data_IF_167880670909
#
_entry.id   IF_167880670909
#
_cell.length_a   1.000
_cell.length_b   1.000
_cell.length_c   1.000
_cell.angle_alpha   90.00
_cell.angle_beta   90.00
_cell.angle_gamma   90.00
#
_symmetry.space_group_name_H-M   'P 1'
#
loop_
_entity.id
_entity.type
_entity.pdbx_description
1 polymer ?
#
# COMPACT_ATOMS: atom_id res chain seq x y z
N UNK A 1 -11.89 12.56 18.91
CA UNK A 1 -11.45 11.22 19.66
C UNK A 1 -12.29 10.61 20.24
N UNK A 2 -12.60 9.07 20.57
CA UNK A 2 -13.76 8.78 21.15
C UNK A 2 -12.27 7.73 22.34
N UNK A 3 -12.96 7.41 23.59
CA UNK A 3 -12.30 6.97 24.04
C UNK A 3 -11.96 4.90 23.49
N UNK A 4 -10.94 4.62 24.46
CA UNK A 4 -10.75 2.83 23.48
C UNK A 4 -11.69 2.07 24.70
N UNK A 5 -12.53 1.51 23.86
CA UNK A 5 -13.41 0.29 23.81
C UNK A 5 -12.90 -1.30 23.95
N UNK A 6 -11.47 -1.55 23.98
CA UNK A 6 -10.73 -2.70 24.00
C UNK A 6 -11.27 -3.72 25.13
N UNK A 7 -12.10 -4.86 24.66
CA UNK A 7 -12.28 -5.76 25.33
C UNK A 7 -11.61 -7.27 25.16
N UNK A 8 -11.21 -7.72 25.91
CA UNK A 8 -10.06 -8.77 26.01
C UNK A 8 -10.93 -10.00 26.00
N UNK A 9 -11.75 -10.05 26.23
CA UNK A 9 -12.85 -11.12 25.92
C UNK A 9 -13.65 -11.16 24.44
N UNK A 10 -12.92 -10.30 23.00
CA UNK A 10 -13.11 -9.89 22.13
C UNK A 10 -11.84 -10.19 21.12
N UNK A 11 -10.99 -10.72 21.59
CA UNK A 11 -9.57 -10.49 20.78
C UNK A 11 -9.88 -11.75 19.92
N UNK A 12 -9.80 -11.60 18.34
CA UNK A 12 -9.93 -12.10 17.25
C UNK A 12 -8.17 -12.51 16.91
N UNK A 13 -7.52 -12.00 17.02
CA UNK A 13 -6.16 -12.09 16.67
C UNK A 13 -5.23 -11.50 17.68
N UNK A 14 -3.30 -12.40 17.84
CA UNK A 14 -2.66 -11.49 18.49
C UNK A 14 -1.68 -11.14 17.36
N UNK A 15 -0.59 -10.41 17.35
CA UNK A 15 0.99 -10.13 16.72
C UNK A 15 1.71 -10.57 17.87
N UNK A 16 2.55 -11.43 17.73
CA UNK A 16 3.88 -12.02 18.07
C UNK A 16 4.97 -10.93 17.79
N UNK A 17 4.89 -10.36 17.04
CA UNK A 17 6.40 -9.35 16.00
C UNK A 17 5.57 -8.74 15.22
N UNK A 18 6.77 -7.94 14.13
CA UNK A 18 6.87 -7.42 13.22
C UNK A 18 8.38 -7.24 12.47
N UNK A 19 8.25 -7.60 11.15
CA UNK A 19 9.51 -7.46 10.67
C UNK A 19 9.53 -6.41 9.21
N UNK A 20 11.05 -5.60 9.58
CA UNK A 20 10.91 -4.63 8.51
C UNK A 20 11.94 -5.00 7.28
N UNK A 21 11.07 -4.40 6.22
CA UNK A 21 11.92 -5.23 4.88
C UNK A 21 12.70 -3.95 4.57
N UNK A 22 14.18 -4.48 3.99
CA UNK A 22 15.13 -3.10 3.27
C UNK A 22 13.93 -2.37 2.72
N UNK A 23 14.96 -1.12 2.67
CA UNK A 23 14.18 0.15 2.20
C UNK A 23 15.20 0.57 0.69
N UNK A 24 14.22 0.42 -0.63
CA UNK A 24 15.08 0.39 -1.71
C UNK A 24 15.74 -0.87 -2.14
N UNK A 25 14.80 -2.21 -1.81
CA UNK A 25 15.54 -3.33 -2.10
C UNK A 25 13.49 -4.22 -2.96
N UNK A 26 13.72 -3.70 -3.81
CA UNK A 26 12.12 -3.93 -4.19
C UNK A 26 12.57 -5.56 -4.41
N UNK A 27 13.07 -6.55 -4.49
CA UNK A 27 13.54 -7.75 -4.75
C UNK A 27 12.94 -8.46 -3.65
N UNK A 28 13.22 -7.83 -2.70
CA UNK A 28 13.24 -8.67 -1.55
C UNK A 28 12.10 -8.17 -0.91
N UNK A 29 11.20 -7.00 -1.25
CA UNK A 29 9.82 -6.36 -1.06
C UNK A 29 8.96 -7.09 -1.51
N UNK A 30 9.30 -7.92 -3.00
CA UNK A 30 8.26 -8.63 -4.00
C UNK A 30 8.41 -9.98 -2.88
N UNK A 31 9.36 -10.50 -2.44
CA UNK A 31 9.66 -12.32 -2.02
C UNK A 31 9.09 -11.84 -0.77
N UNK A 32 8.81 -10.71 -0.07
CA UNK A 32 7.82 -10.59 0.81
C UNK A 32 6.67 -11.01 0.53
N UNK A 33 6.01 -10.21 -0.11
CA UNK A 33 4.46 -9.73 -0.59
C UNK A 33 4.16 -11.32 -1.19
N UNK A 34 4.93 -11.95 -2.20
CA UNK A 34 5.00 -13.33 -2.53
C UNK A 34 5.06 -14.28 -1.17
N UNK A 35 5.71 -14.36 -0.63
CA UNK A 35 6.20 -15.22 0.42
C UNK A 35 5.54 -15.38 1.73
N UNK A 36 5.25 -14.15 2.57
CA UNK A 36 4.20 -14.12 3.43
C UNK A 36 2.78 -13.27 3.10
N UNK A 37 2.32 -12.93 2.18
CA UNK A 37 0.70 -11.80 1.49
C UNK A 37 1.20 -10.50 1.60
N UNK A 38 0.05 -10.02 1.89
CA UNK A 38 -0.20 -8.50 2.11
C UNK A 38 0.82 -8.11 3.00
N UNK A 39 1.70 -6.54 2.66
CA UNK A 39 2.26 -5.85 2.78
C UNK A 39 2.37 -4.84 3.76
N UNK A 40 2.38 -3.83 4.64
CA UNK A 40 1.80 -2.59 5.05
C UNK A 40 3.07 -1.60 4.43
N UNK A 41 3.02 -0.81 3.81
CA UNK A 41 3.51 0.09 3.18
C UNK A 41 3.26 1.87 3.64
N UNK A 42 4.11 2.66 2.92
CA UNK A 42 3.57 3.98 3.35
C UNK A 42 4.50 4.78 1.81
N UNK A 43 3.38 5.73 1.66
CA UNK A 43 3.80 6.48 0.05
C UNK A 43 3.50 7.58 0.28
N UNK A 44 4.06 8.63 -0.47
CA UNK A 44 4.04 10.32 -0.81
C UNK A 44 2.37 9.91 -1.80
N UNK A 45 1.61 10.07 -1.26
CA UNK A 45 -0.32 10.65 -1.51
C UNK A 45 -0.49 11.79 -1.44
N UNK A 46 0.79 13.05 -1.46
CA UNK A 46 0.11 14.50 -1.40
C UNK A 46 -0.23 15.08 -2.97
N UNK A 47 -0.27 14.28 -3.55
CA UNK A 47 -0.26 14.84 -5.09
C UNK A 47 -2.10 14.86 -5.84
N UNK A 48 -2.24 15.70 -6.54
CA UNK A 48 -3.87 16.11 -6.95
C UNK A 48 -3.61 14.29 -7.96
N UNK A 49 -2.84 14.26 -8.58
CA UNK A 49 -2.99 12.89 -9.57
C UNK A 49 -3.14 11.64 -8.86
N UNK A 50 -2.63 11.41 -7.88
CA UNK A 50 -3.34 10.41 -6.57
C UNK A 50 -4.80 10.56 -6.21
N UNK A 51 -4.62 12.21 -5.56
CA UNK A 51 -6.09 11.91 -4.99
C UNK A 51 -7.07 11.28 -6.25
N UNK A 52 -6.67 12.02 -7.40
CA UNK A 52 -8.27 11.77 -8.69
C UNK A 52 -7.33 10.86 -9.16
N UNK A 53 -6.71 9.79 -8.91
CA UNK A 53 -6.51 8.49 -9.67
C UNK A 53 -8.21 7.72 -9.55
N UNK A 54 -7.87 6.83 -10.71
CA UNK A 54 -9.14 5.94 -11.16
C UNK A 54 -8.82 4.99 -11.65
N UNK A 55 -8.02 4.32 -12.81
CA UNK A 55 -7.01 3.73 -13.32
C UNK A 55 -6.01 3.52 -13.69
N UNK A 56 -4.99 2.33 -14.38
CA UNK A 56 -4.14 2.13 -15.30
C UNK A 56 -2.60 1.97 -14.11
N UNK A 57 -1.76 2.42 -14.69
CA UNK A 57 -0.47 2.23 -13.85
C UNK A 57 -0.02 3.93 -13.71
N UNK A 58 -0.05 4.05 -11.89
CA UNK A 58 0.46 5.28 -11.44
C UNK A 58 1.50 5.38 -11.61
N UNK A 59 2.13 6.72 -12.55
CA UNK A 59 3.45 7.49 -12.10
C UNK A 59 2.86 8.75 -11.21
N UNK A 60 3.98 9.43 -10.87
CA UNK A 60 3.95 10.73 -10.27
C UNK A 60 5.75 11.15 -10.14
N UNK A 61 5.85 11.53 -11.46
CA UNK A 61 7.05 12.46 -11.71
C UNK A 61 7.66 13.50 -10.25
N UNK A 62 6.97 13.43 -9.78
CA UNK A 62 7.01 14.69 -8.68
C UNK A 62 6.86 13.70 -7.19
N UNK A 63 6.96 12.57 -6.91
CA UNK A 63 6.84 11.35 -6.06
C UNK A 63 7.96 11.85 -5.36
N UNK A 64 7.81 11.75 -3.92
CA UNK A 64 9.22 12.40 -3.11
C UNK A 64 9.30 11.19 -1.97
N UNK A 65 10.33 10.36 -2.07
CA UNK A 65 10.80 9.37 -1.15
C UNK A 65 10.70 9.73 0.36
N UNK A 66 10.93 11.41 0.86
CA UNK A 66 10.91 11.78 2.01
C UNK A 66 9.87 12.65 2.77
N UNK A 67 8.90 12.80 1.73
CA UNK A 67 7.47 13.45 1.83
C UNK A 67 6.15 12.59 2.43
N UNK A 68 6.71 10.92 2.24
CA UNK A 68 5.96 10.23 3.10
C UNK A 68 4.86 10.59 3.71
N UNK A 69 3.07 10.53 3.36
CA UNK A 69 2.35 10.87 4.48
C UNK A 69 1.01 10.21 4.34
N UNK A 70 1.23 8.84 4.02
CA UNK A 70 -0.12 7.95 3.98
C UNK A 70 0.23 6.39 3.47
N UNK A 71 -0.49 5.89 4.50
CA UNK A 71 0.34 4.10 4.96
C UNK A 71 -1.18 3.45 4.26
N UNK A 72 -0.55 2.51 3.41
CA UNK A 72 -1.37 1.45 2.16
C UNK A 72 -0.87 0.28 2.41
N UNK A 73 -1.50 -0.97 1.74
CA UNK A 73 -1.30 -2.23 1.98
C UNK A 73 -1.03 -2.46 0.35
N UNK A 74 0.40 -3.24 0.34
CA UNK A 74 0.62 -3.43 -0.93
C UNK A 74 0.49 -5.19 -0.93
N UNK A 75 -0.42 -5.81 -1.81
CA UNK A 75 -1.39 -6.96 -2.01
C UNK A 75 -0.88 -7.79 -3.08
N UNK A 76 0.50 -7.14 -4.19
CA UNK A 76 0.34 -8.16 -5.16
C UNK A 76 1.16 -7.21 -5.93
N UNK A 77 1.66 -7.46 -7.17
CA UNK A 77 2.53 -7.02 -8.27
C UNK A 77 2.13 -7.70 -9.39
N UNK A 78 2.68 -6.93 -10.40
CA UNK A 78 2.39 -7.47 -11.64
C UNK A 78 3.19 -6.46 -12.73
N UNK A 79 2.72 -6.95 -14.26
CA UNK A 79 3.35 -5.96 -15.39
C UNK A 79 1.90 -6.14 -16.22
N UNK A 80 2.15 -4.60 -16.79
CA UNK A 80 0.28 -4.27 -17.24
C UNK A 80 1.37 -3.13 -18.65
N UNK A 81 1.05 -3.69 -19.79
CA UNK A 81 1.75 -2.68 -20.83
C UNK A 81 2.81 -2.46 -21.08
N UNK A 82 3.67 -3.35 -20.90
CA UNK A 82 5.36 -3.44 -20.65
C UNK A 82 5.81 -2.90 -19.26
N UNK A 83 4.75 -2.00 -18.10
CA UNK A 83 5.11 -1.42 -16.86
C UNK A 83 4.76 -2.37 -15.63
N UNK A 84 6.36 -2.58 -14.57
CA UNK A 84 5.77 -3.14 -13.47
C UNK A 84 5.08 -2.75 -12.30
N UNK A 85 4.26 -3.03 -11.85
CA UNK A 85 3.40 -2.42 -10.99
C UNK A 85 3.03 -3.11 -9.72
N UNK A 86 2.95 -2.53 -8.65
CA UNK A 86 2.49 -2.65 -7.41
C UNK A 86 1.04 -2.73 -7.28
N UNK A 87 -0.05 -3.98 -6.97
CA UNK A 87 -1.41 -3.72 -6.64
C UNK A 87 -1.21 -3.10 -4.78
N UNK A 88 -1.76 -2.21 -4.80
CA UNK A 88 -1.74 -1.57 -3.58
C UNK A 88 -3.42 -1.30 -3.44
N UNK A 89 -3.94 -1.39 -1.70
CA UNK A 89 -5.18 -1.54 -1.42
C UNK A 89 -5.19 0.10 -0.55
N UNK A 90 -5.70 0.90 -1.15
CA UNK A 90 -6.17 1.65 -0.34
C UNK A 90 -7.39 2.09 0.75
N UNK A 91 -7.91 2.47 1.90
CA UNK A 91 -8.55 3.03 2.73
C UNK A 91 -9.54 4.69 2.36
N UNK A 92 -9.59 4.91 1.20
CA UNK A 92 -10.53 6.10 1.11
C UNK A 92 -12.07 5.50 0.38
N UNK A 93 -12.12 4.06 0.96
CA UNK A 93 -13.22 3.69 0.01
C UNK A 93 -13.16 2.89 -1.37
N UNK A 94 -14.02 2.18 -1.62
CA UNK A 94 -14.32 1.14 -3.03
C UNK A 94 -14.60 1.96 -3.92
N UNK A 95 -15.17 3.98 -4.23
CA UNK A 95 -14.98 4.51 -4.78
C UNK A 95 -14.18 5.62 -5.39
N UNK A 96 -12.91 5.43 -4.90
CA UNK A 96 -11.01 5.82 -5.13
C UNK A 96 -10.68 4.59 -5.90
N UNK A 97 -10.21 5.38 -7.14
CA UNK A 97 -9.62 4.44 -7.52
C UNK A 97 -10.21 3.66 -8.77
N UNK A 98 -9.42 1.97 -8.58
CA UNK A 98 -9.52 1.08 -9.39
C UNK A 98 -10.12 -0.03 -8.14
N UNK A 99 -11.76 0.12 -7.69
CA UNK A 99 -12.42 -0.37 -6.75
C UNK A 99 -11.90 -0.23 -5.65
N UNK A 100 -10.91 1.05 -5.08
CA UNK A 100 -10.72 1.24 -3.91
C UNK A 100 -8.67 0.76 -4.02
N UNK A 101 -8.37 0.36 -5.29
CA UNK A 101 -7.20 -0.15 -5.48
C UNK A 101 -6.16 0.57 -6.25
N UNK A 102 -5.04 0.74 -6.21
CA UNK A 102 -3.90 1.77 -7.43
C UNK A 102 -2.89 0.20 -7.63
N UNK A 103 -2.75 0.72 -9.10
CA UNK A 103 -1.98 0.01 -9.48
C UNK A 103 -0.68 1.12 -9.61
N UNK A 104 0.39 1.00 -8.53
CA UNK A 104 1.72 2.32 -8.79
C UNK A 104 2.89 1.19 -9.08
N UNK A 105 3.36 2.38 -9.88
CA UNK A 105 4.77 2.05 -10.96
C UNK A 105 6.03 1.19 -9.89
N UNK A 106 6.11 0.48 -10.16
CA UNK A 106 7.46 -0.50 -9.78
C UNK A 106 8.93 -0.05 -10.05
#
# INVERSE_FOLDING_TARGET
DRSCRFDASKVVCSVNGYKNIPYKDEVTQAQAVHDVGPVSVCIDAGHLSFQLYSSGVYYEPKCNPNAINHAVLAVGYGTEGGSDYWLVKNSWGTGWGDSGYIKVTR
#
